data_IF_157363987147
#
_entry.id   IF_157363987147
#
_cell.length_a   1.000
_cell.length_b   1.000
_cell.length_c   1.000
_cell.angle_alpha   90.00
_cell.angle_beta   90.00
_cell.angle_gamma   90.00
#
_symmetry.space_group_name_H-M   'P 1'
#
loop_
_entity.id
_entity.type
_entity.pdbx_description
1 polymer ?
#
# COMPACT_ATOMS: atom_id res chain seq x y z
N UNK A 1 -2.44 -13.03 8.29
CA UNK A 1 -2.22 -12.03 7.35
C UNK A 1 -3.12 -11.15 7.95
N UNK A 2 -3.60 -10.24 6.93
CA UNK A 2 -5.16 -9.54 7.44
C UNK A 2 -5.85 -10.21 6.06
N UNK A 3 -7.00 -10.67 6.13
CA UNK A 3 -7.76 -11.50 5.49
C UNK A 3 -8.88 -10.58 4.62
N UNK A 4 -8.80 -9.35 4.85
CA UNK A 4 -9.87 -8.81 4.43
C UNK A 4 -9.45 -8.32 3.12
N UNK A 5 -10.69 -8.13 1.51
CA UNK A 5 -10.41 -7.81 0.83
C UNK A 5 -10.09 -7.09 0.40
N UNK A 6 -8.78 -6.47 -0.53
CA UNK A 6 -8.85 -4.74 -0.96
C UNK A 6 -10.00 -4.43 -1.99
N UNK A 7 -10.95 -3.04 -1.81
CA UNK A 7 -11.74 -2.38 -2.48
C UNK A 7 -11.10 -1.32 -3.34
N UNK A 8 -12.15 -1.79 -4.69
CA UNK A 8 -11.27 -0.92 -5.38
C UNK A 8 -13.14 -0.22 -5.91
N UNK A 9 -12.81 0.73 -6.24
CA UNK A 9 -14.13 1.93 -7.03
C UNK A 9 -13.39 3.06 -7.94
N UNK A 10 -13.99 3.67 -8.28
CA UNK A 10 -14.22 4.51 -9.74
C UNK A 10 -13.01 5.54 -8.88
N UNK A 11 -13.31 6.15 -7.68
CA UNK A 11 -12.20 7.33 -7.02
C UNK A 11 -10.71 7.05 -6.79
N UNK A 12 -10.75 5.76 -6.04
CA UNK A 12 -9.59 5.52 -5.20
C UNK A 12 -8.85 4.81 -6.37
N UNK A 13 -9.23 3.93 -7.51
CA UNK A 13 -8.41 3.16 -8.65
C UNK A 13 -8.09 4.62 -9.36
N UNK A 14 -9.15 5.52 -9.44
CA UNK A 14 -8.53 6.55 -10.46
C UNK A 14 -7.56 7.48 -9.53
N UNK A 15 -7.26 7.37 -8.50
CA UNK A 15 -6.23 8.00 -7.66
C UNK A 15 -5.10 7.49 -7.55
N UNK A 16 -4.91 6.27 -7.84
CA UNK A 16 -3.76 5.45 -7.56
C UNK A 16 -3.08 5.17 -9.03
N UNK A 17 -3.99 4.58 -10.25
CA UNK A 17 -3.88 4.34 -11.40
C UNK A 17 -3.14 5.27 -12.12
N UNK A 18 -3.90 6.52 -12.57
CA UNK A 18 -4.21 8.04 -13.37
C UNK A 18 -3.47 9.35 -12.43
N UNK A 19 -4.26 9.51 -11.67
CA UNK A 19 -3.86 10.76 -11.10
C UNK A 19 -2.55 11.30 -11.20
N UNK A 20 -1.51 10.35 -10.53
CA UNK A 20 -0.07 10.36 -10.74
C UNK A 20 0.99 9.03 -11.59
N UNK A 21 0.37 9.41 -12.83
CA UNK A 21 1.23 8.81 -13.48
C UNK A 21 2.78 8.44 -13.56
N UNK A 22 3.35 9.40 -12.54
CA UNK A 22 5.04 9.96 -12.49
C UNK A 22 5.11 8.59 -11.87
N UNK A 23 4.71 7.93 -10.82
CA UNK A 23 4.98 7.04 -9.79
C UNK A 23 4.67 5.79 -10.76
N UNK A 24 4.50 5.54 -11.66
CA UNK A 24 4.28 4.10 -12.58
C UNK A 24 3.72 3.15 -11.30
N UNK A 25 2.75 3.69 -10.20
CA UNK A 25 2.10 2.66 -9.63
C UNK A 25 0.96 2.03 -10.03
N UNK A 26 0.00 0.77 -10.04
CA UNK A 26 -0.53 0.21 -10.59
C UNK A 26 -1.90 0.16 -9.11
N UNK A 27 -2.83 0.02 -9.17
CA UNK A 27 -4.01 -0.83 -8.32
C UNK A 27 -3.49 -2.34 -8.37
N UNK A 28 -2.73 -2.94 -9.15
CA UNK A 28 -2.22 -4.37 -8.99
C UNK A 28 -0.81 -4.64 -8.45
N UNK A 29 0.14 -3.41 -8.17
CA UNK A 29 1.36 -3.07 -7.64
C UNK A 29 0.85 -2.85 -5.73
N UNK A 30 -0.18 -2.35 -5.96
CA UNK A 30 -1.23 -2.27 -3.99
C UNK A 30 -1.08 -3.21 -3.81
N UNK A 31 -2.03 -3.86 -4.69
CA UNK A 31 -2.27 -5.54 -4.31
C UNK A 31 -1.63 -6.43 -4.19
N UNK A 32 -0.23 -6.21 -4.52
CA UNK A 32 0.62 -7.55 -4.57
C UNK A 32 1.41 -6.57 -3.48
N UNK A 33 1.41 -5.35 -3.08
CA UNK A 33 2.15 -5.50 -1.04
C UNK A 33 1.04 -5.35 -0.20
N UNK A 34 0.01 -5.29 -0.39
CA UNK A 34 -1.16 -6.03 0.19
C UNK A 34 -1.38 -7.24 1.16
N UNK A 35 -0.36 -7.77 -0.08
CA UNK A 35 -0.53 -9.54 -0.19
C UNK A 35 0.93 -9.84 0.61
N UNK A 36 1.90 -8.95 0.25
CA UNK A 36 3.00 -9.45 0.78
C UNK A 36 3.12 -10.06 2.18
N UNK A 37 4.03 -10.96 1.99
CA UNK A 37 3.98 -11.84 3.57
C UNK A 37 4.58 -11.01 4.37
N UNK A 38 5.57 -10.57 4.05
CA UNK A 38 7.18 -9.98 4.57
C UNK A 38 6.69 -8.70 5.09
N UNK A 39 5.63 -8.27 4.56
CA UNK A 39 5.40 -6.50 4.81
C UNK A 39 4.96 -5.98 6.17
N UNK A 40 5.84 -4.82 6.54
CA UNK A 40 5.56 -4.37 7.64
C UNK A 40 4.43 -3.20 7.52
N UNK A 41 3.72 -3.51 8.62
CA UNK A 41 2.12 -2.97 8.79
C UNK A 41 1.84 -2.03 10.18
N UNK A 42 1.45 -0.84 10.22
CA UNK A 42 1.37 -0.12 11.30
C UNK A 42 0.18 0.38 11.13
N UNK A 43 -0.43 1.03 12.48
CA UNK A 43 -1.68 1.74 12.53
C UNK A 43 -1.10 3.16 12.89
N UNK A 44 -1.67 4.13 12.32
CA UNK A 44 -1.64 5.69 12.69
C UNK A 44 -2.50 6.22 13.23
N UNK A 45 -2.98 6.30 14.10
CA UNK A 45 -4.10 6.63 15.23
C UNK A 45 -4.58 7.95 14.40
N UNK A 46 -3.76 9.17 14.25
CA UNK A 46 -4.18 10.34 14.43
C UNK A 46 -4.66 10.49 12.67
N UNK A 47 -5.00 9.52 11.86
CA UNK A 47 -4.99 9.59 10.05
C UNK A 47 -6.37 8.43 10.33
N UNK A 48 -6.69 7.57 11.25
CA UNK A 48 -7.59 6.41 11.43
C UNK A 48 -7.11 5.24 10.47
N UNK A 49 -5.72 5.52 9.95
CA UNK A 49 -5.16 4.82 8.64
C UNK A 49 -4.56 3.90 9.10
N UNK A 50 -4.07 2.55 8.20
CA UNK A 50 -3.03 1.69 8.08
C UNK A 50 -1.92 1.77 7.29
N UNK A 51 -0.29 1.93 7.81
CA UNK A 51 0.86 2.45 7.13
C UNK A 51 1.30 0.63 6.75
N UNK A 52 1.65 0.05 5.16
CA UNK A 52 2.56 -1.05 4.90
C UNK A 52 3.63 -0.38 4.08
N UNK A 53 4.29 -1.14 4.73
CA UNK A 53 5.53 -1.32 3.70
C UNK A 53 5.85 -2.71 2.94
N UNK A 54 5.87 -2.94 1.51
CA UNK A 54 6.09 -4.17 0.85
C UNK A 54 6.50 -4.57 -0.07
N UNK A 55 6.78 -5.40 -0.64
CA UNK A 55 7.65 -5.53 -2.03
C UNK A 55 6.33 -5.75 -3.41
N UNK A 56 6.46 -5.27 -4.03
CA UNK A 56 5.49 -5.75 -5.48
C UNK A 56 6.75 -7.24 -6.07
N UNK A 57 5.97 -8.51 -6.83
CA UNK A 57 6.47 -9.42 -7.55
C UNK A 57 7.53 -8.59 -8.29
N UNK A 58 7.55 -7.06 -9.05
CA UNK A 58 8.62 -6.78 -9.78
C UNK A 58 9.79 -6.54 -8.79
N UNK A 59 10.20 -6.86 -7.29
CA UNK A 59 10.91 -5.67 -6.43
C UNK A 59 11.18 -4.93 -6.17
N UNK A 60 9.77 -4.10 -6.57
CA UNK A 60 9.80 -2.44 -6.19
C UNK A 60 9.27 -2.51 -4.74
N UNK A 61 9.89 -1.76 -3.76
CA UNK A 61 9.27 -1.38 -2.17
C UNK A 61 8.46 -0.24 -2.19
N UNK A 62 6.70 -0.58 -1.72
CA UNK A 62 6.15 0.30 -1.56
C UNK A 62 5.93 0.77 -0.83
N UNK A 63 5.26 1.92 -0.41
CA UNK A 63 4.25 2.27 0.91
C UNK A 63 3.27 2.88 0.32
N UNK A 64 2.14 1.64 1.36
CA UNK A 64 0.47 2.12 0.96
C UNK A 64 -0.05 2.66 2.09
N UNK A 65 -0.65 3.17 1.85
CA UNK A 65 -1.76 3.59 2.97
C UNK A 65 -3.42 3.51 2.71
N UNK A 66 -3.89 2.38 3.71
CA UNK A 66 -5.14 2.02 3.72
C UNK A 66 -6.22 2.54 4.69
N UNK A 67 -7.23 2.85 4.30
CA UNK A 67 -8.56 3.12 5.26
C UNK A 67 -9.17 1.48 5.82
N UNK A 68 -10.13 1.40 6.82
CA UNK A 68 -11.32 0.27 7.09
C UNK A 68 -12.14 0.83 6.50
N UNK A 69 -12.58 -0.06 5.77
CA UNK A 69 -14.14 0.69 5.03
C UNK A 69 -15.09 -1.00 5.34
N UNK A 70 -16.60 -1.09 5.55
CA UNK A 70 -17.33 -2.24 5.33
C UNK A 70 -17.21 -3.36 4.72
N UNK A 71 -16.54 -2.82 3.86
CA UNK A 71 -16.20 -3.85 2.15
C UNK A 71 -15.01 -4.59 2.65
N UNK A 72 -13.94 -4.00 3.29
CA UNK A 72 -12.72 -4.35 3.45
C UNK A 72 -11.78 -2.97 3.31
N UNK A 73 -10.37 -3.22 2.59
CA UNK A 73 -9.11 -2.70 3.27
C UNK A 73 -9.30 -1.49 1.83
N UNK A 74 -9.21 0.04 2.19
CA UNK A 74 -9.85 0.99 0.71
C UNK A 74 -8.09 1.68 0.93
N UNK A 75 -7.64 1.10 -0.17
CA UNK A 75 -6.28 2.25 -0.22
C UNK A 75 -6.70 3.48 -0.77
N UNK A 76 -5.66 4.13 0.27
CA UNK A 76 -6.06 6.27 -0.27
C UNK A 76 -4.72 6.35 -0.87
N UNK A 77 -3.55 5.90 -0.55
CA UNK A 77 -2.75 6.11 -0.96
C UNK A 77 -0.76 5.10 -1.27
N UNK A 78 -0.38 5.71 -2.44
CA UNK A 78 0.62 4.82 -2.92
C UNK A 78 1.81 5.38 -3.35
N UNK A 79 2.84 4.90 -3.15
CA UNK A 79 4.34 6.06 -3.32
C UNK A 79 5.81 4.66 -2.80
N UNK A 80 6.57 4.89 -3.89
CA UNK A 80 8.01 4.45 -3.48
C UNK A 80 8.46 4.62 -1.97
N UNK A 81 9.12 3.58 -1.51
CA UNK A 81 9.75 3.39 -0.47
C UNK A 81 11.19 3.98 -0.66
N UNK A 82 11.82 4.77 -0.11
CA UNK A 82 12.56 5.54 0.30
C UNK A 82 13.73 4.50 0.50
N UNK A 83 14.90 4.69 -0.21
CA UNK A 83 16.21 3.50 0.73
C UNK A 83 16.57 3.90 2.21
N UNK A 84 16.18 4.82 2.92
CA UNK A 84 16.14 4.42 4.47
C UNK A 84 15.24 3.49 4.87
N UNK A 85 13.66 3.98 4.62
CA UNK A 85 12.33 3.33 5.07
C UNK A 85 13.07 1.49 4.51
N UNK A 86 13.55 1.23 3.32
CA UNK A 86 13.42 -0.34 2.69
C UNK A 86 14.69 -0.75 3.93
N UNK A 87 15.56 0.03 4.44
CA UNK A 87 16.99 -0.11 4.84
C UNK A 87 16.33 -0.60 6.71
N UNK A 88 15.47 0.38 6.94
CA UNK A 88 15.07 0.41 8.79
C UNK A 88 14.29 -1.08 8.60
N UNK A 89 13.32 -1.47 7.44
CA UNK A 89 12.31 -2.80 7.59
C UNK A 89 12.93 -4.01 7.36
N UNK A 90 14.22 -3.74 6.50
CA UNK A 90 15.36 -5.09 5.94
C UNK A 90 16.19 -5.73 7.24
N UNK A 91 16.95 -4.40 8.08
CA UNK A 91 17.75 -4.97 8.77
C UNK A 91 17.39 -5.35 10.42
N UNK A 92 16.09 -5.84 10.33
CA UNK A 92 15.50 -6.59 11.85
C UNK A 92 15.42 -7.86 11.19
#
# INVERSE_FOLDING_TARGET
MDDRSVVWDAANRKHIDEDHPERGISSRDVDEVLRDPDRVEIYLPDRQAYEVVGRTAGRRWLVVIWIDQPAGRYPIHARDASKRIIRKVTTK
#
